data_IF_729855183843
#
_entry.id   IF_729855183843
#
_cell.length_a   1.000
_cell.length_b   1.000
_cell.length_c   1.000
_cell.angle_alpha   90.00
_cell.angle_beta   90.00
_cell.angle_gamma   90.00
#
_symmetry.space_group_name_H-M   'P 1'
#
loop_
_entity.id
_entity.type
_entity.pdbx_description
1 polymer ?
#
# COMPACT_ATOMS: atom_id res chain seq x y z
N UNK A 1 -42.02 -40.98 -49.52
CA UNK A 1 -40.98 -39.74 -49.51
C UNK A 1 -41.34 -39.10 -48.04
N UNK A 2 -40.25 -39.60 -47.53
CA UNK A 2 -39.70 -38.99 -46.01
C UNK A 2 -39.63 -37.64 -46.24
N UNK A 3 -39.79 -36.17 -45.40
CA UNK A 3 -38.96 -35.14 -45.82
C UNK A 3 -38.27 -35.11 -44.70
N UNK A 4 -36.81 -35.00 -44.33
CA UNK A 4 -36.05 -34.61 -43.37
C UNK A 4 -35.91 -33.27 -43.19
N UNK A 5 -36.20 -32.36 -42.42
CA UNK A 5 -36.19 -31.24 -42.28
C UNK A 5 -34.53 -30.95 -40.93
N UNK A 6 -33.70 -30.22 -41.84
CA UNK A 6 -32.71 -29.97 -41.07
C UNK A 6 -32.73 -28.84 -40.40
N UNK A 7 -33.01 -28.74 -38.61
CA UNK A 7 -32.50 -28.00 -37.98
C UNK A 7 -30.72 -27.12 -38.00
N UNK A 8 -30.66 -25.96 -38.86
CA UNK A 8 -29.24 -25.56 -38.56
C UNK A 8 -30.14 -24.74 -37.26
N UNK A 9 -28.68 -25.01 -36.35
CA UNK A 9 -28.27 -24.22 -34.71
C UNK A 9 -27.34 -23.39 -35.10
N UNK A 10 -27.88 -22.19 -35.33
CA UNK A 10 -26.66 -20.99 -35.40
C UNK A 10 -26.74 -20.98 -33.98
N UNK A 11 -25.38 -21.55 -33.70
CA UNK A 11 -24.37 -21.24 -32.36
C UNK A 11 -23.88 -19.74 -32.17
N UNK A 12 -24.53 -18.85 -31.48
CA UNK A 12 -24.15 -17.66 -31.88
C UNK A 12 -22.57 -17.79 -30.19
N UNK A 13 -21.26 -17.58 -31.05
CA UNK A 13 -20.24 -17.34 -30.46
C UNK A 13 -20.34 -16.47 -29.30
N UNK A 14 -20.64 -16.22 -28.59
CA UNK A 14 -20.48 -14.82 -27.63
C UNK A 14 -19.28 -15.11 -27.02
N UNK A 15 -18.45 -14.52 -27.65
CA UNK A 15 -16.44 -13.88 -26.87
C UNK A 15 -16.85 -13.26 -25.94
N UNK A 16 -16.05 -13.57 -25.01
CA UNK A 16 -15.80 -12.72 -23.84
C UNK A 16 -15.58 -11.43 -24.03
N UNK A 17 -16.65 -10.86 -23.38
CA UNK A 17 -16.64 -9.20 -22.91
C UNK A 17 -15.38 -8.73 -22.74
N UNK A 18 -14.64 -8.69 -23.41
CA UNK A 18 -13.30 -8.09 -23.24
C UNK A 18 -13.51 -6.44 -22.36
N UNK A 19 -13.86 -6.40 -21.29
CA UNK A 19 -13.81 -5.88 -20.26
C UNK A 19 -12.24 -5.66 -19.45
N UNK A 20 -11.30 -4.34 -20.01
CA UNK A 20 -10.52 -3.42 -19.33
C UNK A 20 -10.29 -4.38 -17.62
N UNK A 21 -8.57 -5.25 -18.14
CA UNK A 21 -8.55 -5.15 -16.95
C UNK A 21 -8.68 -3.73 -16.23
N UNK A 22 -9.09 -3.81 -14.29
CA UNK A 22 -9.10 -2.69 -13.85
C UNK A 22 -7.65 -2.13 -13.67
N UNK A 23 -7.45 -1.17 -13.20
CA UNK A 23 -6.03 0.06 -13.06
C UNK A 23 -6.56 -0.76 -11.35
N UNK A 24 -4.93 -0.91 -10.69
CA UNK A 24 -4.78 -1.59 -9.63
C UNK A 24 -4.13 -0.15 -8.96
N UNK A 25 -4.50 0.42 -7.71
CA UNK A 25 -4.00 0.94 -6.80
C UNK A 25 -3.45 -0.46 -5.31
N UNK A 26 -2.34 0.14 -5.04
CA UNK A 26 -1.37 -1.37 -3.99
C UNK A 26 -0.60 -0.15 -2.70
N UNK A 27 -1.23 -0.69 -1.91
CA UNK A 27 0.06 -0.63 -0.91
C UNK A 27 0.28 -1.97 0.06
N UNK A 28 1.89 -2.16 0.26
CA UNK A 28 2.40 -2.48 0.69
C UNK A 28 3.42 -2.46 1.83
N UNK A 29 3.35 -2.32 3.01
CA UNK A 29 4.38 -3.01 3.55
C UNK A 29 5.49 -3.97 3.43
N UNK A 30 6.53 -3.85 3.17
CA UNK A 30 7.46 -4.63 2.72
C UNK A 30 8.41 -5.42 4.14
N UNK A 31 8.41 -4.87 4.57
CA UNK A 31 9.32 -5.72 5.77
C UNK A 31 10.65 -5.58 5.61
N UNK A 32 11.25 -3.92 6.10
CA UNK A 32 12.35 -3.94 6.16
C UNK A 32 13.64 -3.96 5.05
N UNK A 33 13.45 -3.16 3.80
CA UNK A 33 13.95 -3.49 2.10
C UNK A 33 15.08 -3.08 2.25
N UNK A 34 16.30 -3.94 2.77
CA UNK A 34 17.27 -2.90 3.19
C UNK A 34 18.30 -3.36 1.83
N UNK A 35 19.17 -2.77 1.20
CA UNK A 35 20.02 -3.10 0.44
C UNK A 35 21.33 -4.21 1.39
N UNK A 36 22.74 -3.75 1.37
CA UNK A 36 23.44 -4.92 1.95
C UNK A 36 24.52 -3.89 2.30
N UNK A 37 24.85 -2.67 2.14
CA UNK A 37 25.59 -1.92 2.35
C UNK A 37 24.94 -1.01 3.90
N UNK A 38 26.08 -0.58 4.58
CA UNK A 38 25.76 0.05 6.20
C UNK A 38 25.82 1.61 5.95
N UNK A 39 24.60 2.26 6.23
CA UNK A 39 24.62 3.48 6.25
C UNK A 39 24.79 4.23 7.52
N UNK A 40 26.12 4.86 7.91
CA UNK A 40 26.58 5.59 8.96
C UNK A 40 25.74 6.44 9.64
N UNK A 41 24.65 6.40 8.71
CA UNK A 41 23.84 7.72 9.51
C UNK A 41 22.36 7.01 10.32
N UNK A 42 22.38 5.75 9.51
CA UNK A 42 21.16 5.13 10.32
C UNK A 42 21.42 3.91 10.98
N UNK A 43 20.16 3.27 11.80
CA UNK A 43 20.89 1.67 12.59
C UNK A 43 20.30 0.68 11.64
N UNK A 44 20.85 0.75 10.68
CA UNK A 44 20.81 -0.68 9.67
C UNK A 44 21.83 -1.56 9.44
N UNK A 45 22.73 -1.26 10.07
CA UNK A 45 24.01 -2.38 10.67
C UNK A 45 23.99 -3.67 10.80
N UNK A 46 22.59 -4.32 11.30
CA UNK A 46 22.39 -5.05 11.14
C UNK A 46 22.24 -6.39 9.76
N UNK A 47 21.77 -5.33 9.04
CA UNK A 47 21.25 -5.78 7.58
C UNK A 47 22.20 -5.89 6.52
N UNK A 48 23.37 -6.00 6.93
CA UNK A 48 24.62 -6.28 6.60
C UNK A 48 25.04 -7.54 6.11
N UNK A 49 26.16 -8.09 5.06
CA UNK A 49 26.32 -9.24 5.59
C UNK A 49 27.01 -10.22 6.53
N UNK A 50 27.62 -9.29 7.56
CA UNK A 50 28.43 -9.29 8.59
C UNK A 50 27.67 -8.91 9.82
N UNK A 51 26.51 -8.14 9.07
CA UNK A 51 25.51 -7.53 10.57
C UNK A 51 25.10 -9.16 10.89
N UNK A 52 24.08 -8.67 12.11
CA UNK A 52 23.84 -9.93 12.56
C UNK A 52 22.40 -10.47 12.39
N UNK A 53 21.84 -9.61 11.04
CA UNK A 53 21.06 -10.80 10.39
C UNK A 53 21.58 -11.73 9.00
N UNK A 54 23.45 -11.44 9.07
CA UNK A 54 23.46 -12.05 7.84
C UNK A 54 22.79 -11.77 6.56
N UNK A 55 22.34 -10.20 6.29
CA UNK A 55 21.95 -9.95 4.94
C UNK A 55 22.77 -10.25 3.83
N UNK A 56 22.83 -11.04 3.12
CA UNK A 56 23.67 -10.88 1.81
C UNK A 56 23.08 -11.02 0.78
N UNK A 57 23.74 -10.90 -0.38
CA UNK A 57 23.25 -10.44 -1.68
C UNK A 57 22.43 -11.36 -2.18
N UNK A 58 22.27 -12.47 -1.72
CA UNK A 58 21.20 -13.52 -2.45
C UNK A 58 20.26 -13.22 -1.59
N UNK A 59 20.09 -13.40 -0.46
CA UNK A 59 19.39 -13.12 0.59
C UNK A 59 17.79 -11.79 -0.04
N UNK A 60 18.85 -10.78 -0.38
CA UNK A 60 18.65 -9.18 -1.01
C UNK A 60 17.84 -9.33 -2.72
N UNK A 61 18.49 -10.22 -3.02
CA UNK A 61 18.21 -10.17 -4.47
C UNK A 61 16.78 -11.29 -4.44
N UNK A 62 16.55 -12.51 -3.47
CA UNK A 62 15.21 -13.18 -2.99
C UNK A 62 14.22 -12.28 -2.69
N UNK A 63 14.49 -11.51 -1.99
CA UNK A 63 13.56 -10.77 -1.55
C UNK A 63 12.92 -9.44 -2.38
N UNK A 64 13.73 -9.05 -3.30
CA UNK A 64 13.45 -8.46 -4.66
C UNK A 64 12.28 -8.93 -5.10
N UNK A 65 12.55 -10.75 -5.47
CA UNK A 65 12.21 -10.88 -6.51
C UNK A 65 10.82 -11.95 -6.10
N UNK A 66 10.64 -12.36 -4.89
CA UNK A 66 9.76 -12.34 -4.04
C UNK A 66 8.32 -11.06 -4.18
N UNK A 67 9.24 -10.07 -3.76
CA UNK A 67 8.15 -8.37 -3.86
C UNK A 67 7.28 -8.10 -5.10
N UNK A 68 8.57 -8.78 -5.93
CA UNK A 68 8.09 -8.15 -7.25
C UNK A 68 6.78 -9.39 -8.10
N UNK A 69 6.78 -10.51 -7.52
CA UNK A 69 5.91 -11.53 -8.12
C UNK A 69 4.78 -11.19 -7.08
N UNK A 70 4.88 -10.64 -6.01
CA UNK A 70 3.79 -10.74 -5.60
C UNK A 70 3.13 -9.71 -5.94
N UNK A 71 3.48 -8.32 -6.20
CA UNK A 71 2.92 -7.53 -7.09
C UNK A 71 1.86 -7.86 -8.33
N UNK A 72 3.21 -8.63 -9.17
CA UNK A 72 2.55 -8.93 -10.12
C UNK A 72 1.48 -10.05 -10.38
N UNK A 73 1.76 -10.91 -9.14
CA UNK A 73 0.39 -11.77 -9.02
C UNK A 73 -0.54 -11.02 -8.44
N UNK A 74 -0.48 -9.85 -7.73
CA UNK A 74 -1.52 -8.98 -7.57
C UNK A 74 -2.53 -8.02 -8.93
N UNK A 75 -1.31 -7.67 -9.75
CA UNK A 75 -2.06 -7.36 -11.02
C UNK A 75 -2.44 -7.98 -12.12
N UNK A 76 -3.14 -9.28 -11.90
CA UNK A 76 -3.88 -10.14 -12.36
C UNK A 76 -3.77 -10.73 -14.17
N UNK A 77 -2.31 -10.19 -14.56
CA UNK A 77 -2.26 -10.00 -15.68
C UNK A 77 -1.40 -8.57 -16.57
N UNK A 78 -1.88 -7.53 -15.81
CA UNK A 78 -0.95 -6.16 -15.72
C UNK A 78 -0.87 -5.58 -14.98
N UNK A 79 0.65 -5.29 -14.32
CA UNK A 79 0.66 -4.82 -12.80
C UNK A 79 0.19 -3.85 -12.56
N UNK A 80 0.36 -3.05 -11.41
CA UNK A 80 -0.26 -2.20 -10.98
C UNK A 80 -0.25 -0.94 -11.29
N UNK A 81 -1.15 -0.10 -11.52
CA UNK A 81 -0.86 1.11 -12.17
C UNK A 81 0.30 2.20 -10.76
N UNK A 82 -0.47 2.03 -9.60
CA UNK A 82 0.46 2.60 -8.48
C UNK A 82 0.45 1.72 -7.43
N UNK A 83 1.50 1.97 -6.95
CA UNK A 83 2.14 1.37 -5.59
C UNK A 83 3.08 2.05 -4.31
N UNK A 84 2.43 1.93 -3.47
CA UNK A 84 2.65 3.04 -2.20
C UNK A 84 3.36 1.75 -1.57
N UNK A 85 4.65 1.67 -0.98
CA UNK A 85 5.46 0.83 0.10
C UNK A 85 5.58 1.45 0.86
N UNK A 86 6.09 0.70 2.01
CA UNK A 86 6.71 1.05 3.40
C UNK A 86 7.52 0.09 3.51
N UNK A 87 8.64 1.02 4.84
CA UNK A 87 9.83 -0.14 5.30
C UNK A 87 10.54 -0.41 3.80
N UNK A 88 10.81 0.59 3.14
CA UNK A 88 12.44 0.73 2.34
C UNK A 88 12.98 1.59 2.90
N UNK A 89 14.51 0.89 2.35
CA UNK A 89 15.77 1.51 2.84
C UNK A 89 15.50 2.90 1.78
N UNK A 90 16.28 3.08 0.77
CA UNK A 90 16.52 3.88 0.14
C UNK A 90 16.20 3.70 -1.71
N UNK A 91 16.50 5.22 -2.37
CA UNK A 91 16.42 4.98 -4.17
C UNK A 91 16.79 3.41 -4.51
N UNK A 92 18.03 3.30 -3.75
CA UNK A 92 18.91 2.21 -4.95
C UNK A 92 17.79 0.85 -4.75
N UNK A 93 17.75 0.57 -3.29
CA UNK A 93 16.76 -1.05 -3.73
C UNK A 93 15.53 -0.50 -3.99
N UNK A 94 14.74 0.72 -4.37
CA UNK A 94 13.30 0.74 -5.40
C UNK A 94 13.79 0.64 -6.82
N UNK A 95 14.81 0.99 -7.31
CA UNK A 95 15.27 1.24 -8.58
C UNK A 95 16.12 0.09 -8.93
N UNK A 96 16.52 -1.08 -7.91
CA UNK A 96 16.75 -2.74 -8.33
C UNK A 96 15.48 -3.20 -8.28
N UNK A 97 14.19 -2.69 -7.06
CA UNK A 97 13.28 -3.79 -7.05
C UNK A 97 12.57 -3.35 -8.67
N UNK A 98 12.67 -2.24 -9.36
CA UNK A 98 11.63 -1.67 -10.69
C UNK A 98 12.49 -1.99 -11.58
N UNK A 99 14.10 -2.10 -11.92
CA UNK A 99 14.74 -2.46 -13.07
C UNK A 99 15.10 -3.65 -13.10
N UNK A 100 15.24 -4.55 -12.38
CA UNK A 100 16.01 -5.84 -12.39
C UNK A 100 14.79 -6.81 -11.95
N UNK A 101 13.89 -6.77 -11.78
CA UNK A 101 12.59 -7.85 -11.54
C UNK A 101 11.34 -7.76 -12.42
N UNK A 102 11.11 -8.68 -12.33
CA UNK A 102 9.44 -8.37 -13.50
C UNK A 102 8.69 -6.99 -13.54
N UNK A 103 8.98 -6.10 -12.57
CA UNK A 103 8.10 -5.29 -12.44
C UNK A 103 8.97 -4.05 -13.67
N UNK A 104 10.42 -4.40 -14.24
CA UNK A 104 10.58 -3.66 -15.03
C UNK A 104 9.96 -3.60 -16.21
N UNK A 105 8.98 -4.26 -16.88
CA UNK A 105 7.97 -4.36 -18.09
C UNK A 105 7.25 -2.94 -17.18
N UNK A 106 6.98 -2.59 -16.30
CA UNK A 106 5.90 -1.56 -15.43
C UNK A 106 6.51 0.00 -15.99
N UNK A 107 7.85 0.18 -16.42
CA UNK A 107 8.40 1.56 -16.21
C UNK A 107 8.05 1.96 -15.56
N UNK A 108 8.25 1.81 -14.33
CA UNK A 108 7.59 2.94 -12.80
C UNK A 108 8.98 4.26 -13.03
N UNK A 109 8.23 5.18 -12.73
CA UNK A 109 8.45 6.33 -11.95
C UNK A 109 8.60 5.81 -10.26
N UNK A 110 9.67 6.57 -9.75
CA UNK A 110 9.89 6.10 -8.44
C UNK A 110 9.68 7.66 -7.62
N UNK A 111 8.82 7.97 -6.94
CA UNK A 111 8.77 8.96 -5.68
C UNK A 111 9.48 8.57 -3.94
N UNK A 112 10.32 8.77 -3.47
CA UNK A 112 10.90 8.71 -2.85
C UNK A 112 11.77 9.71 -1.88
N UNK A 113 12.28 9.94 -0.88
CA UNK A 113 13.33 10.59 -0.23
C UNK A 113 13.52 10.15 1.18
N UNK A 114 14.61 10.23 1.17
CA UNK A 114 15.50 9.65 2.87
C UNK A 114 15.09 10.53 3.81
N UNK A 115 14.04 9.98 5.26
CA UNK A 115 13.74 10.80 5.91
C UNK A 115 14.41 10.65 7.32
N UNK A 116 13.80 11.26 8.55
CA UNK A 116 14.70 11.03 9.70
C UNK A 116 14.99 9.91 10.55
N UNK A 117 13.99 8.71 10.03
CA UNK A 117 13.79 7.81 10.46
C UNK A 117 15.11 7.24 11.20
N UNK A 118 15.63 6.95 12.03
CA UNK A 118 16.67 6.10 13.29
C UNK A 118 16.94 4.87 12.77
N UNK A 119 15.90 4.31 11.90
CA UNK A 119 16.64 2.66 11.19
C UNK A 119 16.66 2.95 9.88
N UNK A 120 16.56 4.40 9.39
CA UNK A 120 17.14 4.62 7.69
C UNK A 120 16.05 3.91 7.30
N UNK A 121 14.31 3.71 7.37
CA UNK A 121 13.57 3.18 6.59
C UNK A 121 12.56 4.26 6.58
N UNK A 122 12.01 4.25 5.21
CA UNK A 122 10.85 5.63 4.35
C UNK A 122 9.85 4.60 3.78
N UNK A 123 8.99 5.54 2.84
CA UNK A 123 7.96 5.48 2.22
C UNK A 123 8.19 5.68 0.76
N UNK A 124 7.70 5.09 -0.32
CA UNK A 124 7.84 5.21 -1.62
C UNK A 124 6.18 5.03 -2.65
N UNK A 125 6.21 6.02 -3.34
CA UNK A 125 5.38 5.49 -4.73
C UNK A 125 6.07 5.39 -5.74
N UNK A 126 5.65 4.39 -6.52
CA UNK A 126 5.79 3.64 -7.60
C UNK A 126 4.84 4.06 -8.72
N UNK A 127 4.64 4.31 -9.80
CA UNK A 127 3.78 4.87 -10.76
C UNK A 127 4.44 4.44 -11.91
N UNK A 128 3.15 3.98 -13.16
CA UNK A 128 3.39 3.93 -14.16
C UNK A 128 3.14 4.71 -15.54
N UNK A 129 4.91 5.33 -15.63
CA UNK A 129 5.04 6.55 -16.30
C UNK A 129 4.49 6.62 -17.82
N UNK A 130 4.19 5.67 -18.41
CA UNK A 130 3.06 5.32 -19.85
C UNK A 130 1.67 5.77 -19.48
N UNK A 131 1.74 5.88 -18.16
CA UNK A 131 -0.05 5.92 -17.69
C UNK A 131 -0.37 6.85 -16.95
N UNK A 132 0.45 7.35 -16.36
CA UNK A 132 0.49 8.75 -15.50
C UNK A 132 1.46 9.84 -15.64
N UNK A 133 1.34 11.03 -15.02
CA UNK A 133 2.69 11.89 -15.11
C UNK A 133 2.13 12.51 -14.03
N UNK A 134 3.51 12.71 -13.36
CA UNK A 134 3.77 13.45 -12.09
C UNK A 134 3.80 14.55 -12.19
N UNK A 135 3.35 15.60 -11.73
CA UNK A 135 2.60 16.58 -11.84
C UNK A 135 3.76 17.77 -10.21
N UNK A 136 3.46 17.32 -9.24
CA UNK A 136 4.31 17.65 -8.05
C UNK A 136 4.67 16.52 -6.90
N UNK A 137 5.42 16.96 -5.84
CA UNK A 137 5.93 15.96 -4.92
C UNK A 137 6.15 16.62 -3.61
N UNK A 138 5.62 16.44 -2.35
CA UNK A 138 5.82 16.93 -1.22
C UNK A 138 5.87 15.98 -0.16
N UNK A 139 6.94 16.29 0.95
CA UNK A 139 6.95 15.50 2.07
C UNK A 139 6.82 16.36 3.17
N UNK A 140 6.17 15.44 3.74
CA UNK A 140 5.44 15.91 5.01
C UNK A 140 5.92 15.53 6.35
N UNK A 141 6.70 16.61 6.50
CA UNK A 141 7.61 16.17 8.16
C UNK A 141 6.38 16.37 8.90
N UNK A 142 6.36 15.17 10.25
CA UNK A 142 5.95 14.86 11.59
C UNK A 142 6.34 15.52 12.76
N UNK A 143 6.16 16.73 13.30
CA UNK A 143 6.84 17.39 14.41
C UNK A 143 6.44 16.99 15.12
N UNK A 144 7.13 16.80 16.59
CA UNK A 144 7.14 16.19 17.97
C UNK A 144 7.86 17.21 18.52
N UNK A 145 7.04 18.61 19.13
CA UNK A 145 7.90 19.61 20.10
C UNK A 145 7.96 19.00 21.16
N UNK A 146 6.91 18.36 21.54
CA UNK A 146 7.09 17.79 23.02
C UNK A 146 8.42 16.94 23.19
N UNK A 147 8.77 16.49 21.95
CA UNK A 147 9.81 15.38 22.25
C UNK A 147 10.86 15.55 21.37
N UNK A 148 11.97 16.29 21.19
CA UNK A 148 12.54 16.46 20.01
C UNK A 148 13.53 14.80 19.40
N UNK A 149 13.28 13.99 20.35
CA UNK A 149 14.24 13.01 20.25
C UNK A 149 13.52 12.20 19.33
N UNK A 150 12.27 12.39 18.85
CA UNK A 150 11.50 11.62 18.23
C UNK A 150 12.01 11.80 16.64
N UNK A 151 12.46 10.60 16.24
CA UNK A 151 12.45 10.70 14.52
C UNK A 151 11.15 9.60 14.08
N UNK A 152 11.11 10.12 12.66
CA UNK A 152 10.33 9.20 12.37
C UNK A 152 10.10 9.60 10.82
N UNK A 153 9.73 8.19 10.23
CA UNK A 153 9.22 8.22 8.27
C UNK A 153 8.36 10.19 8.05
N UNK A 154 9.18 10.66 6.92
CA UNK A 154 7.78 11.79 5.98
C UNK A 154 6.54 11.12 6.02
N UNK A 155 5.40 11.70 5.60
CA UNK A 155 4.22 11.50 4.86
C UNK A 155 4.76 12.12 3.24
N UNK A 156 4.75 10.79 2.57
CA UNK A 156 4.88 11.41 1.12
C UNK A 156 3.53 12.07 0.20
N UNK A 157 3.68 12.67 0.12
CA UNK A 157 2.83 13.30 -0.86
C UNK A 157 2.85 13.61 -2.44
N UNK A 158 2.06 13.00 -3.37
CA UNK A 158 1.98 13.22 -4.90
C UNK A 158 0.94 13.73 -5.81
N UNK A 159 1.17 14.68 -6.71
CA UNK A 159 -0.10 14.88 -7.28
C UNK A 159 0.18 14.43 -8.67
N UNK A 160 -0.58 13.67 -9.52
CA UNK A 160 -0.10 13.32 -10.28
C UNK A 160 -1.16 13.54 -11.06
N UNK A 161 -0.99 13.18 -13.22
CA UNK A 161 -2.26 13.15 -14.10
C UNK A 161 -2.47 11.80 -14.30
N UNK A 162 -4.09 11.68 -14.24
CA UNK A 162 -4.22 10.10 -15.03
C UNK A 162 -5.23 10.17 -15.71
N UNK A 163 -4.86 10.60 -17.26
CA UNK A 163 -5.71 10.96 -18.15
C UNK A 163 -5.46 12.53 -18.12
N UNK A 164 -6.93 12.73 -17.97
CA UNK A 164 -7.38 14.06 -17.75
C UNK A 164 -7.87 14.38 -15.98
N UNK A 165 -8.15 13.65 -15.21
CA UNK A 165 -7.96 13.95 -14.37
C UNK A 165 -6.64 13.81 -13.04
N UNK A 166 -6.66 14.82 -12.02
CA UNK A 166 -5.27 14.99 -11.48
C UNK A 166 -5.64 14.05 -9.96
N UNK A 167 -4.96 13.23 -9.65
CA UNK A 167 -4.75 12.24 -8.79
C UNK A 167 -3.98 12.56 -7.46
N UNK A 168 -4.72 12.70 -6.21
CA UNK A 168 -3.96 13.31 -5.18
C UNK A 168 -3.60 12.17 -4.52
N UNK A 169 -1.90 11.31 -4.47
CA UNK A 169 -1.36 10.25 -3.39
C UNK A 169 -0.61 10.61 -2.10
N UNK A 170 -1.07 10.26 -0.98
CA UNK A 170 -0.37 10.32 0.25
C UNK A 170 0.05 8.96 0.26
N UNK A 171 1.61 8.67 0.60
CA UNK A 171 1.69 7.15 0.98
C UNK A 171 2.14 7.57 2.31
N UNK A 172 1.74 6.68 3.71
CA UNK A 172 2.05 7.22 4.84
C UNK A 172 2.56 5.72 5.69
N UNK A 173 3.50 5.94 6.51
CA UNK A 173 4.27 4.75 7.72
C UNK A 173 3.66 5.09 8.98
N UNK A 174 2.93 5.72 9.83
CA UNK A 174 2.46 5.92 10.84
C UNK A 174 3.71 5.47 12.05
N UNK A 175 4.15 5.95 13.58
CA UNK A 175 4.87 5.56 14.14
C UNK A 175 3.60 4.65 15.01
N UNK A 176 4.67 3.10 15.10
CA UNK A 176 4.32 2.15 15.57
C UNK A 176 3.84 1.93 16.97
N UNK A 177 3.34 0.68 17.55
CA UNK A 177 2.67 0.66 18.74
C UNK A 177 3.72 0.18 19.64
N UNK A 178 4.92 0.63 19.38
CA UNK A 178 5.97 0.16 20.52
C UNK A 178 5.94 0.99 21.88
N UNK A 179 5.86 0.40 22.89
CA UNK A 179 5.86 0.96 24.55
C UNK A 179 4.05 0.50 24.66
N UNK A 180 3.50 0.39 23.70
CA UNK A 180 1.83 0.26 23.68
C UNK A 180 1.26 0.77 23.13
N UNK A 181 -0.03 0.53 22.95
CA UNK A 181 -0.72 0.54 21.57
C UNK A 181 -1.34 2.27 22.28
N UNK A 182 -1.84 1.97 23.39
CA UNK A 182 -2.50 3.77 24.02
C UNK A 182 -1.99 4.79 24.02
N UNK A 183 -0.18 4.10 24.75
CA UNK A 183 0.64 4.76 25.36
C UNK A 183 1.38 5.72 24.13
N UNK A 184 0.94 5.18 23.16
CA UNK A 184 2.13 5.52 21.61
C UNK A 184 0.95 6.22 20.72
N UNK A 185 -0.09 6.35 21.09
CA UNK A 185 -1.62 6.67 20.11
C UNK A 185 -1.42 8.01 19.49
N UNK A 186 -0.77 9.09 20.74
CA UNK A 186 -0.79 10.45 20.56
C UNK A 186 0.28 10.45 19.01
N UNK A 187 1.14 9.78 19.18
CA UNK A 187 2.17 10.29 17.95
C UNK A 187 1.60 9.65 16.86
N UNK A 188 0.61 8.65 16.66
CA UNK A 188 -0.28 8.48 15.40
C UNK A 188 -1.05 9.35 14.99
N UNK A 189 -1.73 10.16 16.15
CA UNK A 189 -2.83 11.40 15.83
C UNK A 189 -1.86 12.28 15.33
N UNK A 190 -0.87 12.40 15.64
CA UNK A 190 0.04 13.76 15.30
C UNK A 190 0.40 13.45 13.75
N UNK A 191 0.76 12.38 13.38
CA UNK A 191 1.03 11.97 12.33
C UNK A 191 -0.69 12.04 11.32
N UNK A 192 -1.74 11.52 11.96
CA UNK A 192 -3.20 11.96 11.21
C UNK A 192 -3.23 13.76 11.28
N UNK A 193 -2.85 14.35 12.12
CA UNK A 193 -3.49 16.28 11.93
C UNK A 193 -2.07 16.37 10.73
N UNK A 194 -1.07 16.07 10.26
CA UNK A 194 -0.51 15.92 9.23
C UNK A 194 -1.06 16.27 8.28
N UNK A 195 -1.47 14.29 7.78
CA UNK A 195 -2.19 14.42 6.63
C UNK A 195 -3.67 15.37 5.91
N UNK A 196 -4.28 15.42 7.55
CA UNK A 196 -5.78 16.15 8.01
C UNK A 196 -5.21 17.51 7.36
N UNK A 197 -4.40 18.48 7.76
CA UNK A 197 -4.12 19.87 7.30
C UNK A 197 -3.97 19.77 5.68
N UNK A 198 -3.11 18.95 5.18
CA UNK A 198 -2.79 18.94 3.45
C UNK A 198 -3.90 18.29 2.72
N UNK A 199 -5.16 17.54 3.57
CA UNK A 199 -5.99 17.08 2.49
C UNK A 199 -7.39 18.85 3.09
N UNK A 200 -7.71 18.89 3.92
CA UNK A 200 -8.02 20.40 4.60
C UNK A 200 -7.79 21.40 3.43
N UNK A 201 -6.66 21.32 3.19
CA UNK A 201 -6.02 22.40 1.82
C UNK A 201 -6.77 22.60 0.65
N UNK A 202 -6.23 20.62 0.06
CA UNK A 202 -6.66 20.51 -1.01
C UNK A 202 -8.48 20.07 -1.35
N UNK A 203 -9.51 20.13 -0.31
CA UNK A 203 -10.67 20.37 0.16
C UNK A 203 -11.29 21.59 0.30
N UNK A 204 -10.48 22.52 0.31
CA UNK A 204 -10.49 24.13 0.00
C UNK A 204 -11.03 24.88 -0.75
N UNK A 205 -10.07 24.32 -1.76
CA UNK A 205 -9.67 24.69 -3.39
C UNK A 205 -11.31 23.59 -4.27
N UNK A 206 -10.72 22.59 -4.05
CA UNK A 206 -11.53 21.80 -4.75
C UNK A 206 -12.55 20.35 -3.76
N UNK A 207 -13.36 20.89 -3.35
CA UNK A 207 -14.09 19.86 -2.68
C UNK A 207 -14.33 18.29 -3.40
N UNK A 208 -14.18 18.37 -4.34
CA UNK A 208 -14.55 17.44 -5.39
C UNK A 208 -13.01 16.62 -5.73
N UNK A 209 -11.66 16.97 -5.30
CA UNK A 209 -10.39 16.54 -5.41
C UNK A 209 -10.14 14.82 -5.32
N UNK A 210 -9.78 14.05 -5.99
CA UNK A 210 -9.67 12.82 -5.86
C UNK A 210 -8.20 12.55 -5.30
N UNK A 211 -8.44 12.13 -3.96
CA UNK A 211 -7.32 11.70 -2.83
C UNK A 211 -7.59 10.14 -2.66
N UNK A 212 -6.46 9.76 -2.71
CA UNK A 212 -6.04 8.22 -2.26
C UNK A 212 -4.97 8.53 -0.97
N UNK A 213 -4.85 7.89 0.01
CA UNK A 213 -4.81 7.79 1.12
C UNK A 213 -4.13 6.80 1.46
N UNK A 214 -2.71 5.94 1.63
CA UNK A 214 -2.86 4.61 1.30
C UNK A 214 -0.85 4.51 2.40
N UNK A 215 -1.41 3.52 3.44
CA UNK A 215 -0.22 2.98 4.22
C UNK A 215 -0.67 2.15 5.60
N UNK A 216 0.75 1.72 5.98
CA UNK A 216 0.69 1.49 7.57
C UNK A 216 -0.14 2.53 8.46
N UNK A 217 -0.80 2.18 9.02
CA UNK A 217 -1.20 3.62 9.72
C UNK A 217 -1.68 2.86 11.22
N UNK A 218 -0.92 1.88 11.55
CA UNK A 218 -0.73 1.30 12.94
C UNK A 218 -1.65 1.51 14.06
N UNK A 219 -2.68 1.44 13.24
CA UNK A 219 -4.37 1.30 14.34
C UNK A 219 -5.52 0.57 13.18
N UNK A 220 -6.27 0.45 13.82
CA UNK A 220 -7.45 -0.11 13.07
C UNK A 220 -8.08 1.10 12.25
N UNK A 221 -9.51 0.80 11.54
CA UNK A 221 -9.90 1.86 11.13
C UNK A 221 -10.93 2.88 12.25
N UNK A 222 -10.96 2.45 13.41
CA UNK A 222 -11.61 2.99 14.06
C UNK A 222 -11.32 3.71 15.21
N UNK A 223 -9.35 3.60 15.48
CA UNK A 223 -8.48 4.50 16.17
C UNK A 223 -8.68 6.33 16.53
N UNK A 224 -8.21 6.47 17.49
CA UNK A 224 -8.50 7.74 17.65
C UNK A 224 -7.47 8.72 16.58
N UNK A 225 -6.95 8.14 15.76
CA UNK A 225 -5.47 8.79 15.16
C UNK A 225 -6.29 8.57 13.01
N UNK A 226 -7.87 7.42 13.07
CA UNK A 226 -8.31 7.41 11.90
C UNK A 226 -9.70 8.80 12.47
N UNK A 227 -10.34 8.96 14.20
CA UNK A 227 -10.83 9.77 13.99
C UNK A 227 -10.14 11.34 13.22
N UNK A 228 -9.07 11.94 14.32
CA UNK A 228 -8.01 12.57 13.75
C UNK A 228 -8.07 12.82 12.17
N UNK A 229 -7.86 11.96 11.34
CA UNK A 229 -8.10 12.46 10.09
C UNK A 229 -9.20 12.09 9.33
N UNK A 230 -10.00 12.06 10.35
CA UNK A 230 -11.78 12.32 9.96
C UNK A 230 -12.64 11.00 8.91
N UNK A 231 -11.50 9.88 9.02
CA UNK A 231 -12.20 8.82 8.05
C UNK A 231 -13.91 8.28 8.58
N UNK A 232 -14.56 8.01 7.28
CA UNK A 232 -15.21 7.20 7.69
C UNK A 232 -16.14 5.82 7.23
N UNK A 233 -16.49 4.93 7.38
CA UNK A 233 -16.81 3.92 6.93
C UNK A 233 -17.66 3.97 5.29
N UNK A 234 -16.62 3.34 4.62
CA UNK A 234 -17.29 3.61 3.09
C UNK A 234 -18.22 2.81 2.16
N UNK A 235 -19.17 2.41 3.52
CA UNK A 235 -20.52 1.57 2.98
C UNK A 235 -21.85 2.38 3.96
N UNK A 236 -21.34 3.48 4.22
CA UNK A 236 -21.96 4.51 4.52
C UNK A 236 -22.24 5.26 3.02
N UNK A 237 -23.58 6.60 3.68
CA UNK A 237 -23.39 7.41 2.16
C UNK A 237 -22.31 8.51 1.90
N UNK A 238 -22.24 8.58 0.89
CA UNK A 238 -20.48 9.21 0.11
C UNK A 238 -21.06 10.58 -0.02
N UNK A 239 -19.95 11.44 0.16
CA UNK A 239 -20.27 12.93 -0.03
C UNK A 239 -18.65 13.34 -0.03
N UNK A 240 -18.86 14.31 -1.48
CA UNK A 240 -17.60 15.35 -1.89
C UNK A 240 -16.76 15.77 -0.33
N UNK A 241 -15.68 16.54 -0.61
CA UNK A 241 -15.19 16.63 0.70
C UNK A 241 -15.15 15.87 1.96
N UNK A 242 -15.59 14.37 1.56
CA UNK A 242 -15.09 13.62 2.98
C UNK A 242 -14.23 12.35 2.81
N UNK A 243 -13.27 11.88 3.93
CA UNK A 243 -12.73 10.51 3.23
C UNK A 243 -13.44 9.17 4.10
N UNK A 244 -12.99 8.29 3.19
CA UNK A 244 -14.02 7.16 3.38
C UNK A 244 -13.08 5.74 3.37
N UNK A 245 -12.76 4.85 4.59
CA UNK A 245 -11.96 4.02 4.76
C UNK A 245 -12.33 2.86 4.02
N UNK A 246 -11.67 2.21 3.05
CA UNK A 246 -12.15 1.19 2.55
C UNK A 246 -11.98 -0.09 3.36
N UNK A 247 -11.13 -0.18 3.60
CA UNK A 247 -10.83 -1.55 4.53
C UNK A 247 -11.89 -1.26 6.42
N UNK A 248 -12.71 -0.12 6.21
CA UNK A 248 -13.83 -0.59 7.56
C UNK A 248 -14.32 -1.55 7.65
N UNK A 249 -14.91 -2.29 6.81
CA UNK A 249 -15.73 -3.90 6.76
C UNK A 249 -15.11 -4.69 7.59
N UNK A 250 -13.72 -4.36 7.76
CA UNK A 250 -12.80 -5.68 7.83
C UNK A 250 -12.67 -5.59 10.16
N UNK A 251 -13.18 -4.16 10.23
CA UNK A 251 -12.90 -4.35 11.65
C UNK A 251 -14.26 -5.50 12.49
N UNK A 252 -15.00 -6.22 11.48
CA UNK A 252 -16.13 -7.14 11.80
C UNK A 252 -15.47 -8.73 11.41
N UNK A 253 -14.46 -8.55 10.95
CA UNK A 253 -13.61 -10.10 10.52
C UNK A 253 -13.13 -10.10 11.06
N UNK A 254 -12.33 -11.60 11.32
CA UNK A 254 -11.29 -12.07 11.83
C UNK A 254 -10.08 -12.23 10.65
N UNK A 255 -9.68 -11.36 9.53
CA UNK A 255 -9.20 -11.09 8.98
C UNK A 255 -8.56 -9.50 8.89
N UNK A 256 -7.42 -9.46 7.72
CA UNK A 256 -6.14 -8.37 7.76
C UNK A 256 -5.23 -8.75 6.79
N UNK A 257 -4.11 -7.81 7.25
CA UNK A 257 -3.41 -7.66 6.62
C UNK A 257 -2.02 -8.20 7.56
N UNK A 258 -2.49 -7.77 8.41
CA UNK A 258 -1.53 -7.88 9.69
C UNK A 258 -1.75 -9.40 10.87
N UNK A 259 -0.89 -10.01 11.00
CA UNK A 259 -0.93 -10.80 12.83
C UNK A 259 -0.28 -10.81 13.78
N UNK A 260 -0.90 -11.17 14.79
CA UNK A 260 -0.86 -10.37 16.17
C UNK A 260 -0.78 -11.21 17.10
N UNK A 261 -0.09 -11.93 17.39
CA UNK A 261 -0.66 -13.38 18.70
C UNK A 261 -1.92 -13.98 18.10
N UNK A 262 -1.84 -14.46 17.31
CA UNK A 262 -2.86 -15.25 16.79
C UNK A 262 -4.31 -13.89 16.17
N UNK A 263 -4.07 -12.98 16.31
CA UNK A 263 -5.62 -12.22 15.87
C UNK A 263 -5.32 -11.51 14.61
N UNK A 264 -5.71 -11.48 13.56
CA UNK A 264 -5.82 -10.21 12.62
C UNK A 264 -6.21 -9.19 12.84
N UNK A 265 -5.08 -8.58 12.06
CA UNK A 265 -5.40 -6.88 12.56
C UNK A 265 -5.10 -6.53 11.30
N UNK A 266 -5.95 -5.36 10.39
CA UNK A 266 -5.83 -4.47 9.20
C UNK A 266 -5.60 -3.20 9.59
N UNK A 267 -4.12 -2.89 9.84
CA UNK A 267 -3.12 -1.23 10.21
C UNK A 267 -2.96 -1.41 8.75
N UNK A 268 -2.68 -1.99 7.72
CA UNK A 268 -2.98 -1.36 6.17
C UNK A 268 -4.16 -1.10 5.18
N UNK A 269 -4.06 0.67 5.04
CA UNK A 269 -5.11 1.12 4.89
C UNK A 269 -5.42 1.27 3.49
N UNK A 270 -6.32 1.86 2.38
CA UNK A 270 -6.73 2.73 1.83
C UNK A 270 -7.96 3.33 1.64
N UNK A 271 -7.75 4.70 2.00
CA UNK A 271 -8.81 5.83 2.60
C UNK A 271 -8.65 6.73 1.24
N UNK A 272 -9.87 6.67 0.67
CA UNK A 272 -10.32 7.77 -0.40
C UNK A 272 -11.28 8.57 -0.49
N UNK A 273 -10.92 10.01 -1.11
CA UNK A 273 -12.23 11.10 -1.09
C UNK A 273 -13.10 9.96 -1.73
N UNK A 274 -14.77 11.08 -1.39
CA UNK A 274 -16.19 10.49 -1.64
C UNK A 274 -15.93 10.73 -3.40
N UNK A 275 -15.29 11.80 -3.97
CA UNK A 275 -15.73 11.82 -5.01
C UNK A 275 -14.89 10.61 -6.41
N UNK A 276 -14.10 9.94 -5.31
CA UNK A 276 -13.45 8.70 -6.35
C UNK A 276 -14.42 7.73 -6.49
N UNK A 277 -15.01 7.49 -5.09
CA UNK A 277 -16.26 6.51 -4.82
C UNK A 277 -17.69 6.98 -5.32
N UNK A 278 -17.91 8.28 -5.76
CA UNK A 278 -19.01 8.66 -6.79
C UNK A 278 -18.60 8.56 -8.45
N UNK A 279 -17.49 8.55 -8.51
CA UNK A 279 -17.08 8.84 -10.04
C UNK A 279 -17.16 9.94 -10.75
N UNK A 280 -16.70 11.16 -10.16
CA UNK A 280 -17.06 12.21 -10.52
C UNK A 280 -15.49 12.35 -11.21
N UNK A 281 -14.78 11.60 -10.91
CA UNK A 281 -13.16 12.17 -11.40
C UNK A 281 -12.69 11.04 -12.30
N UNK A 282 -13.49 11.24 -13.45
CA UNK A 282 -13.52 10.22 -14.63
C UNK A 282 -13.10 8.69 -14.67
N UNK A 283 -12.51 8.30 -12.93
CA UNK A 283 -12.44 7.11 -12.60
C UNK A 283 -13.56 6.94 -11.69
N UNK A 284 -13.90 5.36 -11.32
CA UNK A 284 -14.17 5.32 -9.45
C UNK A 284 -13.71 3.83 -9.12
N UNK A 285 -13.37 4.19 -8.04
CA UNK A 285 -12.15 3.74 -6.77
C UNK A 285 -13.79 2.30 -6.30
N UNK A 286 -13.13 1.46 -5.72
CA UNK A 286 -14.35 0.09 -5.16
C UNK A 286 -14.78 0.83 -3.76
N UNK A 287 -15.88 0.65 -3.20
CA UNK A 287 -15.99 0.99 -1.93
C UNK A 287 -15.27 -0.11 -0.86
N UNK A 288 -14.38 -1.67 -1.18
CA UNK A 288 -13.90 -1.55 -0.03
C UNK A 288 -12.10 -2.13 -1.15
N UNK A 289 -11.49 -2.11 -0.24
CA UNK A 289 -10.15 -2.47 -0.56
C UNK A 289 -9.92 -4.75 -0.63
N UNK A 290 -9.54 -4.67 -0.79
CA UNK A 290 -9.03 -6.22 -0.50
C UNK A 290 -7.75 -6.69 -0.50
N UNK A 291 -7.43 -7.40 1.09
CA UNK A 291 -5.78 -8.09 1.54
C UNK A 291 -6.02 -9.17 0.33
N UNK A 292 -4.85 -8.90 -0.50
CA UNK A 292 -3.98 -10.15 -1.68
C UNK A 292 -3.40 -11.38 -0.10
N UNK A 293 -3.80 -12.54 0.18
CA UNK A 293 -3.58 -13.33 0.90
C UNK A 293 -3.23 -14.62 -0.15
N UNK A 294 -2.70 -14.86 -0.63
CA UNK A 294 -1.90 -15.79 -2.17
C UNK A 294 -1.62 -16.99 -1.01
N UNK A 295 -1.38 -17.56 -1.26
CA UNK A 295 -0.52 -18.82 -0.40
C UNK A 295 0.93 -18.80 -0.46
N UNK A 296 1.46 -18.36 -1.35
CA UNK A 296 2.95 -18.47 -1.26
C UNK A 296 3.52 -17.25 -0.68
N UNK A 297 2.36 -16.21 0.03
CA UNK A 297 2.33 -14.94 1.00
C UNK A 297 2.33 -15.67 2.61
N UNK A 298 1.73 -16.92 2.41
CA UNK A 298 1.43 -17.51 4.00
C UNK A 298 2.49 -18.74 4.50
N UNK A 299 2.42 -18.71 5.71
CA UNK A 299 3.00 -20.04 6.64
C UNK A 299 1.87 -19.92 7.92
N UNK A 300 1.75 -21.28 7.81
CA UNK A 300 1.50 -21.85 8.83
C UNK A 300 1.69 -21.63 10.49
N UNK A 301 0.91 -20.82 10.91
CA UNK A 301 1.03 -20.46 12.59
C UNK A 301 0.54 -21.41 13.73
N UNK A 302 1.90 -22.61 13.75
CA UNK A 302 1.86 -23.81 14.74
C UNK A 302 1.60 -23.25 16.27
N UNK A 303 1.77 -21.95 16.44
CA UNK A 303 1.45 -21.76 18.08
C UNK A 303 0.04 -21.11 18.47
N UNK A 304 -0.47 -19.94 16.85
CA UNK A 304 -2.26 -19.90 16.84
C UNK A 304 -2.62 -20.27 16.41
N UNK A 305 -2.54 -21.34 15.35
CA UNK A 305 -3.13 -21.89 14.58
C UNK A 305 -3.81 -20.98 13.32
N UNK A 306 -3.83 -22.27 12.22
CA UNK A 306 -4.18 -21.47 10.84
C UNK A 306 -2.80 -21.18 10.20
N UNK A 307 -3.37 -19.70 9.21
CA UNK A 307 -1.62 -19.01 8.75
C UNK A 307 -1.83 -17.77 8.73
N UNK A 308 -0.50 -17.31 8.72
CA UNK A 308 -0.22 -15.74 9.41
C UNK A 308 0.55 -15.32 7.67
N UNK A 309 0.90 -13.93 7.41
CA UNK A 309 2.22 -13.86 6.72
C UNK A 309 3.15 -14.33 6.68
N UNK A 310 4.19 -14.63 5.61
CA UNK A 310 5.68 -15.34 6.07
C UNK A 310 6.36 -14.05 6.03
N UNK A 311 7.37 -14.17 6.94
CA UNK A 311 8.52 -12.85 7.37
C UNK A 311 9.55 -12.83 6.32
N UNK A 312 10.02 -12.06 6.64
CA UNK A 312 11.70 -12.43 6.23
C UNK A 312 12.38 -12.93 6.55
N UNK A 313 12.09 -12.10 8.10
CA UNK A 313 12.73 -13.21 9.71
C UNK A 313 12.20 -13.29 10.56
N UNK A 314 12.09 -14.07 11.74
CA UNK A 314 11.78 -14.27 12.62
C UNK A 314 12.91 -14.65 14.13
N UNK A 315 13.10 -12.53 14.69
CA UNK A 315 13.83 -12.25 15.47
C UNK A 315 15.49 -12.58 14.70
N UNK A 316 16.21 -13.55 14.89
CA UNK A 316 17.69 -13.55 14.46
C UNK A 316 17.09 -14.70 13.26
N UNK A 317 16.77 -15.43 13.08
CA UNK A 317 16.27 -16.53 12.22
C UNK A 317 15.76 -16.01 10.79
N UNK A 318 16.50 -16.31 9.87
CA UNK A 318 16.44 -15.78 8.05
C UNK A 318 14.97 -17.08 7.57
N UNK A 319 14.19 -16.28 7.55
CA UNK A 319 12.55 -17.49 7.09
C UNK A 319 12.57 -17.45 5.46
N UNK A 320 12.89 -16.28 5.20
CA UNK A 320 12.72 -16.16 3.29
C UNK A 320 11.69 -15.91 2.94
N UNK A 321 10.79 -15.33 3.75
CA UNK A 321 9.35 -14.67 3.35
C UNK A 321 8.84 -13.57 2.41
N UNK A 322 8.21 -13.20 2.04
CA UNK A 322 7.85 -11.70 1.62
C UNK A 322 8.00 -10.48 2.79
N UNK A 323 7.13 -10.68 3.42
CA UNK A 323 6.79 -9.44 4.57
C UNK A 323 6.29 -10.48 5.67
N UNK A 324 6.03 -9.44 6.87
CA UNK A 324 5.08 -10.10 8.06
C UNK A 324 3.72 -9.06 7.55
N UNK A 325 3.72 -8.26 6.83
CA UNK A 325 2.49 -7.69 6.27
C UNK A 325 1.83 -8.36 5.05
N UNK A 326 0.53 -8.50 4.65
CA UNK A 326 0.32 -8.91 3.43
C UNK A 326 -0.05 -7.22 2.45
N UNK A 327 -0.14 -7.29 1.39
CA UNK A 327 -0.72 -5.95 0.49
C UNK A 327 -2.23 -6.00 0.41
N UNK A 328 -2.35 -4.70 0.61
CA UNK A 328 -3.96 -4.31 0.30
C UNK A 328 -4.21 -3.76 -1.02
N UNK A 329 -5.10 -3.94 -1.57
CA UNK A 329 -5.76 -3.42 -3.36
C UNK A 329 -6.70 -2.50 -3.43
N UNK A 330 -6.93 -1.60 -4.11
CA UNK A 330 -8.19 -1.49 -4.49
C UNK A 330 -8.37 -1.09 -6.12
N UNK A 331 -9.51 -1.65 -6.89
CA UNK A 331 -9.50 -1.66 -8.41
C UNK A 331 -10.30 -0.05 -9.04
N UNK A 332 -9.52 0.38 -9.81
CA UNK A 332 -9.49 1.72 -10.00
C UNK A 332 -10.74 1.26 -11.20
N UNK A 333 -11.52 1.55 -11.81
CA UNK A 333 -12.55 1.41 -13.05
C UNK A 333 -12.24 2.80 -13.69
N UNK A 334 -12.25 3.08 -15.02
CA UNK A 334 -12.31 4.16 -15.88
C UNK A 334 -13.61 4.33 -15.70
N UNK A 335 -13.98 5.44 -16.18
CA UNK A 335 -15.63 5.70 -17.15
C UNK A 335 -15.14 5.67 -18.18
N UNK A 336 -16.51 5.03 -19.17
CA UNK A 336 -15.89 5.03 -20.94
C UNK A 336 -16.14 6.38 -21.34
#
# INVERSE_FOLDING_TARGET
MKRYLFWIVMCVWIGPACGQSPHRIVFYNVENLFDTFDDPLTRDDEFTPQGAKHWTRERYMTKLRKLSEALDSIGGGKLPLVVGLAEVENRKVLEDLTEKTVLADGQYGIVHRDSPDARGIDVALLYRKNEMELLETDFLRIPFPEDSTIRTRDILYAKTLFRTDTLHFFVCHFPSMIGGEKQSEWRRQRAASVVRRKVDSLFRIDAGAALVIMGDLNGKANTPAQQVLGTRNSDKRIRNGELYNTGYYLLKKNYGSYRYKGQWQTIDHIIVSGSLLRGKAGCTLERRLTVFSAPFLLEEDKTYFGFKPRPTYRGPRYIGGTSDHLPVYIDMKSKK
#
